data_IF_867834227416
#
_entry.id   IF_867834227416
#
_cell.length_a   1.000
_cell.length_b   1.000
_cell.length_c   1.000
_cell.angle_alpha   90.00
_cell.angle_beta   90.00
_cell.angle_gamma   90.00
#
_symmetry.space_group_name_H-M   'P 1'
#
loop_
_entity.id
_entity.type
_entity.pdbx_description
1 polymer ?
#
# COMPACT_ATOMS: atom_id res chain seq x y z
N UNK A 1 12.91 -9.53 -2.08
CA UNK A 1 14.41 -9.39 -1.48
C UNK A 1 14.13 -10.01 0.60
N UNK A 2 14.69 -10.37 1.18
CA UNK A 2 14.81 -10.87 2.36
C UNK A 2 15.76 -10.14 2.88
N UNK A 3 15.46 -8.94 3.43
CA UNK A 3 15.91 -8.31 4.79
C UNK A 3 15.53 -8.19 5.65
N UNK A 4 15.90 -7.86 6.67
CA UNK A 4 15.78 -7.26 8.11
C UNK A 4 15.91 -5.95 8.34
N UNK A 5 14.97 -5.72 9.07
CA UNK A 5 14.95 -4.43 9.78
C UNK A 5 15.70 -3.72 10.76
N UNK A 6 16.56 -3.13 10.28
CA UNK A 6 17.43 -2.71 12.02
C UNK A 6 17.36 -1.49 12.71
N UNK A 7 16.25 -1.33 12.65
CA UNK A 7 15.67 -1.05 14.10
C UNK A 7 13.67 -1.43 14.25
N UNK A 8 13.29 -1.08 15.29
CA UNK A 8 11.70 -1.35 15.17
C UNK A 8 10.82 -0.68 14.39
N UNK A 9 9.77 -0.97 13.76
CA UNK A 9 9.36 -0.44 12.80
C UNK A 9 7.68 -0.39 12.88
N UNK A 10 7.45 0.10 13.80
CA UNK A 10 5.64 -0.16 14.09
C UNK A 10 5.54 -1.01 14.98
N UNK A 11 4.81 -2.03 14.54
CA UNK A 11 4.88 -3.33 15.50
C UNK A 11 5.91 -4.42 15.41
N UNK A 12 6.12 -4.09 14.24
CA UNK A 12 7.78 -5.63 13.92
C UNK A 12 9.00 -4.58 14.62
N UNK A 13 9.59 -6.04 15.38
CA UNK A 13 10.90 -6.06 16.13
C UNK A 13 11.59 -5.68 15.38
N UNK A 14 13.07 -4.77 15.86
CA UNK A 14 14.30 -5.01 15.43
C UNK A 14 14.71 -6.60 14.95
N UNK A 15 15.35 -6.57 13.69
CA UNK A 15 15.69 -8.13 13.79
C UNK A 15 14.93 -8.76 12.87
N UNK A 16 13.93 -8.97 12.68
CA UNK A 16 12.52 -9.10 11.95
C UNK A 16 12.43 -9.46 10.81
N UNK A 17 12.28 -10.18 9.87
CA UNK A 17 12.14 -10.17 8.52
C UNK A 17 11.26 -8.80 8.06
N UNK A 18 11.47 -8.24 7.20
CA UNK A 18 11.09 -6.82 6.49
C UNK A 18 9.58 -7.69 5.77
N UNK A 19 8.95 -7.02 6.31
CA UNK A 19 7.67 -6.81 5.29
C UNK A 19 7.30 -5.84 4.10
N UNK A 20 6.48 -6.60 3.17
CA UNK A 20 6.28 -5.53 2.00
C UNK A 20 5.53 -3.73 3.08
N UNK A 21 5.98 -2.65 2.71
CA UNK A 21 6.09 -1.37 2.60
C UNK A 21 4.33 -1.05 3.38
N UNK A 22 4.03 -1.67 2.34
CA UNK A 22 2.52 -1.71 2.32
C UNK A 22 1.48 -2.07 3.52
N UNK A 23 2.06 -3.00 4.38
CA UNK A 23 1.45 -3.74 5.29
C UNK A 23 1.65 -2.46 6.80
N UNK A 24 2.79 -2.03 6.76
CA UNK A 24 3.15 -0.99 7.92
C UNK A 24 2.52 0.38 7.68
N UNK A 25 1.98 0.82 6.56
CA UNK A 25 1.31 1.50 6.16
C UNK A 25 -0.16 1.05 6.69
N UNK A 26 -0.78 0.46 6.14
CA UNK A 26 -2.10 -0.28 6.20
C UNK A 26 -2.29 -0.22 8.20
N UNK A 27 -1.39 -1.00 8.37
CA UNK A 27 -1.31 -1.20 9.94
C UNK A 27 -1.40 -0.05 10.88
N UNK A 28 -1.12 1.21 10.64
CA UNK A 28 -0.76 2.29 10.88
C UNK A 28 -2.19 3.30 10.66
N UNK A 29 -2.41 3.36 9.28
CA UNK A 29 -3.40 4.14 9.29
C UNK A 29 -4.57 3.51 9.61
N UNK A 30 -4.86 2.42 9.35
CA UNK A 30 -6.08 1.54 9.90
C UNK A 30 -6.12 1.57 11.56
N UNK A 31 -5.35 1.21 12.01
CA UNK A 31 -5.08 1.69 13.70
C UNK A 31 -5.10 2.68 14.15
N UNK A 32 -5.06 4.13 13.63
CA UNK A 32 -5.36 5.00 14.36
C UNK A 32 -6.53 5.95 13.85
N UNK A 33 -7.06 5.46 12.40
CA UNK A 33 -8.31 6.39 11.90
C UNK A 33 -9.30 5.07 12.00
N UNK A 34 -9.00 4.22 12.04
CA UNK A 34 -9.37 2.71 12.42
C UNK A 34 -10.36 2.75 14.25
N UNK A 35 -9.22 3.76 14.88
CA UNK A 35 -9.72 3.55 15.87
C UNK A 35 -9.75 2.14 17.25
N UNK A 36 -8.97 0.90 16.25
CA UNK A 36 -8.79 -0.25 16.79
C UNK A 36 -7.60 -0.40 17.29
N UNK A 37 -6.79 0.16 17.13
CA UNK A 37 -5.13 0.34 17.85
C UNK A 37 -4.41 -1.02 17.61
N UNK A 38 -4.45 -1.47 19.20
CA UNK A 38 -3.78 -2.68 19.23
C UNK A 38 -4.26 -3.76 18.78
N UNK A 39 -5.59 -4.21 18.58
CA UNK A 39 -6.34 -5.11 18.25
C UNK A 39 -6.21 -5.60 17.00
N UNK A 40 -6.24 -4.53 15.98
CA UNK A 40 -6.49 -4.59 14.59
C UNK A 40 -4.72 -4.89 14.35
N UNK A 41 -3.90 -4.75 15.56
CA UNK A 41 -2.24 -4.65 14.35
C UNK A 41 -1.88 -6.08 14.82
N UNK A 42 -2.55 -6.57 15.97
CA UNK A 42 -2.55 -8.15 16.22
C UNK A 42 -3.14 -9.32 15.31
N UNK A 43 -4.37 -8.67 14.98
CA UNK A 43 -5.53 -9.37 13.69
C UNK A 43 -4.39 -9.89 12.66
N UNK A 44 -3.85 -8.30 12.14
CA UNK A 44 -3.15 -8.20 10.43
C UNK A 44 -2.34 -9.36 11.06
N UNK A 45 -1.51 -9.34 12.26
CA UNK A 45 0.00 -9.83 12.26
C UNK A 45 -0.49 -11.24 12.32
N UNK A 46 -1.43 -11.49 12.53
CA UNK A 46 -1.55 -13.27 12.44
C UNK A 46 -2.25 -13.60 11.58
N UNK A 47 -3.17 -12.81 10.47
CA UNK A 47 -3.18 -13.05 9.14
C UNK A 47 -2.35 -13.01 8.16
N UNK A 48 -1.61 -11.99 8.83
CA UNK A 48 -0.44 -12.02 7.39
C UNK A 48 0.66 -12.94 7.52
N UNK A 49 0.60 -13.68 8.82
CA UNK A 49 1.66 -14.98 9.06
C UNK A 49 0.81 -15.99 8.79
N UNK A 50 -0.61 -16.36 8.63
CA UNK A 50 -1.13 -17.53 8.50
C UNK A 50 -1.74 -17.85 7.01
N UNK A 51 -1.69 -16.58 6.41
CA UNK A 51 -2.45 -16.47 4.86
C UNK A 51 -1.73 -16.07 4.17
N UNK A 52 -1.18 -16.79 3.05
CA UNK A 52 -0.48 -16.79 1.67
C UNK A 52 -1.29 -15.85 0.91
N UNK A 53 -2.33 -15.81 0.91
CA UNK A 53 -2.95 -14.58 -0.24
C UNK A 53 -3.10 -13.51 -0.09
N UNK A 54 -3.00 -13.01 1.46
CA UNK A 54 -2.72 -11.75 1.76
C UNK A 54 -1.00 -11.19 1.40
N UNK A 55 -0.12 -11.90 2.10
CA UNK A 55 1.14 -11.58 1.65
C UNK A 55 0.81 -11.22 0.20
N UNK A 56 0.69 -12.13 -0.32
CA UNK A 56 0.93 -11.83 -1.98
C UNK A 56 -0.30 -10.50 -2.31
N UNK A 57 -1.25 -10.20 -1.61
CA UNK A 57 -1.87 -9.16 -2.12
C UNK A 57 -1.45 -7.78 -1.30
N UNK A 58 -0.71 -8.04 -0.61
CA UNK A 58 0.38 -6.48 0.02
C UNK A 58 1.39 -6.86 -0.69
N UNK A 59 2.00 -7.72 -1.29
CA UNK A 59 3.00 -7.38 -2.37
C UNK A 59 2.80 -6.78 -3.38
N UNK A 60 1.34 -7.39 -3.96
CA UNK A 60 1.04 -6.76 -5.01
C UNK A 60 0.62 -5.13 -5.07
N UNK A 61 -0.19 -4.72 -3.82
CA UNK A 61 -0.25 -3.46 -3.71
C UNK A 61 1.42 -2.87 -3.65
N UNK A 62 2.02 -3.06 -2.58
CA UNK A 62 3.22 -2.57 -2.62
C UNK A 62 3.55 -1.81 -4.21
N UNK A 63 4.22 -2.67 -5.08
CA UNK A 63 4.56 -2.36 -5.96
C UNK A 63 3.19 -1.80 -7.09
N UNK A 64 2.08 -1.57 -7.22
CA UNK A 64 1.08 -1.36 -7.54
C UNK A 64 1.51 0.34 -7.88
N UNK A 65 1.07 0.80 -6.05
CA UNK A 65 1.15 2.01 -5.89
C UNK A 65 2.38 2.58 -5.53
N UNK A 66 3.59 2.09 -4.92
CA UNK A 66 5.12 2.49 -4.91
C UNK A 66 5.30 2.59 -6.63
N UNK A 67 5.35 1.60 -7.37
CA UNK A 67 6.13 1.74 -8.82
C UNK A 67 5.28 2.92 -9.44
N UNK A 68 3.79 2.43 -9.66
CA UNK A 68 3.03 3.75 -10.58
C UNK A 68 3.21 5.15 -10.09
N UNK A 69 3.12 5.10 -8.23
CA UNK A 69 3.69 6.44 -7.85
C UNK A 69 4.84 6.86 -7.94
N UNK A 70 6.10 6.60 -8.70
CA UNK A 70 7.08 7.14 -8.54
C UNK A 70 7.13 7.49 -10.21
N UNK A 71 6.51 6.38 -10.89
CA UNK A 71 6.27 6.22 -12.54
C UNK A 71 5.60 7.91 -12.93
N UNK A 72 4.28 8.36 -12.15
CA UNK A 72 3.56 9.72 -12.26
C UNK A 72 4.28 10.56 -11.73
N UNK A 73 5.13 10.51 -10.52
CA UNK A 73 5.79 11.64 -9.88
C UNK A 73 6.48 12.14 -10.80
N UNK A 74 7.74 11.28 -12.09
CA UNK A 74 8.55 11.51 -12.55
C UNK A 74 8.07 12.24 -14.02
N UNK A 75 6.94 11.35 -14.46
CA UNK A 75 5.92 11.87 -15.41
C UNK A 75 5.76 13.53 -14.86
N UNK A 76 5.13 13.91 -14.04
CA UNK A 76 4.42 15.06 -13.19
C UNK A 76 5.60 16.23 -13.24
N UNK A 77 7.02 15.73 -12.87
CA UNK A 77 8.30 16.68 -12.53
C UNK A 77 8.09 17.10 -13.89
N UNK A 78 8.18 16.01 -14.96
CA UNK A 78 8.66 16.49 -16.10
C UNK A 78 8.03 17.59 -17.15
N UNK A 79 6.34 17.15 -17.15
CA UNK A 79 5.31 17.68 -17.59
C UNK A 79 5.12 19.37 -17.09
N UNK A 80 5.10 18.97 -15.64
CA UNK A 80 5.18 20.79 -14.75
C UNK A 80 6.39 21.34 -15.45
N UNK A 81 7.58 20.91 -15.70
CA UNK A 81 8.89 21.81 -16.27
C UNK A 81 8.81 21.95 -17.39
N UNK A 82 7.79 21.43 -18.51
CA UNK A 82 7.85 21.48 -19.97
C UNK A 82 6.83 22.62 -20.22
N UNK A 83 5.65 22.46 -19.20
CA UNK A 83 4.26 23.53 -19.70
C UNK A 83 4.67 25.07 -19.33
N UNK A 84 4.75 25.82 -20.02
CA UNK A 84 4.99 27.02 -19.33
C UNK A 84 4.35 28.13 -19.19
N UNK A 85 2.69 27.41 -19.52
CA UNK A 85 1.98 27.89 -18.50
C UNK A 85 1.83 27.98 -17.05
N UNK A 86 1.74 28.76 -15.89
CA UNK A 86 1.82 28.28 -14.52
C UNK A 86 0.66 27.73 -14.25
N UNK A 87 -0.86 28.22 -14.17
CA UNK A 87 -2.02 28.00 -14.15
C UNK A 87 -2.41 26.19 -14.93
N UNK A 88 -1.74 26.27 -15.75
CA UNK A 88 -1.84 25.03 -16.24
C UNK A 88 -0.73 23.84 -15.64
N UNK A 89 0.48 24.03 -15.46
CA UNK A 89 1.28 23.38 -14.39
C UNK A 89 0.13 23.29 -13.40
N UNK A 90 0.28 24.21 -12.40
CA UNK A 90 -0.68 23.65 -11.27
C UNK A 90 -2.03 23.31 -10.93
N UNK A 91 -2.82 22.95 -12.74
CA UNK A 91 -4.17 22.24 -12.60
C UNK A 91 -3.39 20.91 -13.09
N UNK A 92 -2.76 20.30 -13.91
CA UNK A 92 -2.04 19.29 -14.36
C UNK A 92 -1.70 18.99 -12.68
N UNK A 93 -0.65 19.36 -11.90
CA UNK A 93 0.04 18.51 -10.76
C UNK A 93 -0.71 18.69 -9.59
N UNK A 94 -2.36 19.02 -9.67
CA UNK A 94 -3.33 18.75 -8.90
C UNK A 94 -4.09 17.48 -9.60
N UNK A 95 -4.59 17.40 -10.90
CA UNK A 95 -5.94 16.57 -11.36
C UNK A 95 -4.91 14.97 -11.52
N UNK A 96 -4.03 15.15 -12.07
CA UNK A 96 -3.07 13.50 -12.56
C UNK A 96 -3.12 12.82 -11.10
N UNK A 97 -2.23 13.40 -9.87
CA UNK A 97 -2.29 12.84 -8.59
C UNK A 97 -3.83 12.28 -8.25
N UNK A 98 -4.89 13.01 -8.06
CA UNK A 98 -6.12 12.59 -7.69
C UNK A 98 -6.78 11.42 -8.37
N UNK A 99 -7.06 11.91 -10.07
CA UNK A 99 -6.99 10.65 -10.57
C UNK A 99 -6.17 9.63 -11.18
N UNK A 100 -5.02 9.41 -10.45
CA UNK A 100 -4.30 8.34 -10.53
C UNK A 100 -4.52 7.32 -8.98
N UNK A 101 -4.79 8.22 -8.01
CA UNK A 101 -5.26 7.66 -6.57
C UNK A 101 -6.37 7.25 -6.85
N UNK A 102 -7.90 7.52 -7.48
CA UNK A 102 -9.15 7.57 -7.56
C UNK A 102 -8.39 5.70 -8.27
N UNK A 103 -8.47 5.88 -9.45
CA UNK A 103 -8.13 4.55 -10.26
C UNK A 103 -7.31 3.34 -9.49
N UNK A 104 -6.55 3.74 -9.06
CA UNK A 104 -5.55 2.64 -8.00
C UNK A 104 -6.41 2.21 -6.88
N UNK A 105 -7.57 3.06 -6.30
CA UNK A 105 -8.13 2.54 -5.36
C UNK A 105 -9.36 1.83 -5.59
N UNK A 106 -9.76 2.30 -6.88
CA UNK A 106 -10.76 0.85 -7.45
C UNK A 106 -10.42 -0.43 -7.58
N UNK A 107 -9.09 -0.16 -8.29
CA UNK A 107 -7.92 -1.29 -8.18
C UNK A 107 -7.54 -2.44 -7.03
N UNK A 108 -7.43 -1.46 -6.02
CA UNK A 108 -7.19 -1.98 -5.37
C UNK A 108 -8.10 -2.52 -4.69
N UNK A 109 -9.53 -2.03 -4.23
CA UNK A 109 -10.72 -2.96 -4.21
C UNK A 109 -10.88 -4.00 -4.32
N UNK A 110 -10.69 -4.17 -5.90
CA UNK A 110 -11.13 -5.53 -6.77
C UNK A 110 -9.59 -6.70 -6.39
N UNK A 111 -9.09 -5.85 -5.99
CA UNK A 111 -7.69 -7.23 -5.89
C UNK A 111 -7.75 -7.44 -4.51
N UNK A 112 -8.68 -6.91 -3.51
CA UNK A 112 -8.81 -7.00 -1.63
C UNK A 112 -10.02 -7.98 -1.55
N UNK A 113 -10.64 -7.60 -2.68
CA UNK A 113 -12.12 -8.71 -2.77
C UNK A 113 -11.49 -9.91 -3.58
N UNK A 114 -10.78 -9.92 -4.55
CA UNK A 114 -10.16 -11.61 -5.13
C UNK A 114 -9.43 -12.51 -3.96
N UNK A 115 -8.62 -10.91 -3.29
CA UNK A 115 -7.87 -12.16 -2.10
C UNK A 115 -8.47 -12.80 -0.59
N UNK A 116 -9.64 -11.90 -0.83
CA UNK A 116 -10.83 -11.95 0.45
C UNK A 116 -12.03 -13.81 -0.26
N UNK A 117 -12.13 -13.55 -0.89
CA UNK A 117 -12.71 -14.58 -1.95
C UNK A 117 -11.69 -15.94 -2.07
N UNK A 118 -10.44 -15.84 -1.86
CA UNK A 118 -9.33 -16.60 -2.05
C UNK A 118 -9.11 -17.47 -1.02
N UNK A 119 -9.38 -16.58 0.35
CA UNK A 119 -9.06 -16.52 1.82
C UNK A 119 -10.24 -17.58 2.28
N UNK A 120 -11.60 -17.28 2.04
CA UNK A 120 -13.14 -17.92 2.17
C UNK A 120 -13.19 -19.93 1.66
N UNK A 121 -12.58 -19.27 0.23
CA UNK A 121 -12.36 -20.73 -0.21
C UNK A 121 -11.40 -22.00 0.01
N UNK A 122 -10.55 -21.24 0.80
CA UNK A 122 -9.50 -22.35 1.57
C UNK A 122 -10.08 -23.02 3.01
N UNK A 123 -10.18 -24.30 2.82
CA UNK A 123 -10.91 -24.53 4.32
C UNK A 123 -9.54 -24.15 5.29
N UNK A 124 -10.17 -24.06 6.41
CA UNK A 124 -9.45 -23.64 7.51
C UNK A 124 -8.50 -25.27 7.60
N UNK A 125 -7.15 -25.63 7.53
CA UNK A 125 -6.88 -26.72 7.97
C UNK A 125 -5.71 -26.32 9.57
#
# INVERSE_FOLDING_TARGET
>A
MRGKYPFRISSTEKGALARPGIYTIVEDVVAVDGGEELKFRQILDARYCSNRPIQILLQRLGWAWGFSGLAVAIALLVLIGMVPNMEASFVIGWIIPWAWAAVLSLLTRSMTKAALACEESAPIT
#
